data_IF_791694532788
#
_entry.id   IF_791694532788
#
_cell.length_a   1.000
_cell.length_b   1.000
_cell.length_c   1.000
_cell.angle_alpha   90.00
_cell.angle_beta   90.00
_cell.angle_gamma   90.00
#
_symmetry.space_group_name_H-M   'P 1'
#
loop_
_entity.id
_entity.type
_entity.pdbx_description
1 polymer ?
#
# COMPACT_ATOMS: atom_id res chain seq x y z
N UNK A 1 -7.05 7.61 -18.35
CA UNK A 1 -7.54 5.90 -19.02
C UNK A 1 -8.85 6.31 -20.01
N UNK A 2 -9.34 5.88 -21.03
CA UNK A 2 -10.48 5.99 -21.13
C UNK A 2 -10.81 4.30 -22.30
N UNK A 3 -11.54 3.63 -21.70
CA UNK A 3 -12.29 2.73 -22.34
C UNK A 3 -13.32 1.89 -21.64
N UNK A 4 -13.73 0.54 -21.64
CA UNK A 4 -14.32 -0.65 -20.84
C UNK A 4 -13.12 -1.46 -20.35
N UNK A 5 -12.57 -1.88 -19.79
CA UNK A 5 -11.85 -2.83 -19.21
C UNK A 5 -12.18 -4.06 -18.98
N UNK A 6 -12.30 -5.22 -19.60
CA UNK A 6 -13.41 -6.65 -19.56
C UNK A 6 -12.65 -7.01 -18.06
N UNK A 7 -13.29 -7.71 -17.40
CA UNK A 7 -13.08 -8.53 -16.18
C UNK A 7 -11.90 -9.47 -16.28
N UNK A 8 -12.26 -10.52 -17.10
CA UNK A 8 -11.05 -11.62 -17.61
C UNK A 8 -9.31 -11.21 -18.09
N UNK A 9 -9.23 -9.95 -18.89
CA UNK A 9 -7.66 -9.52 -19.02
C UNK A 9 -7.28 -8.80 -17.70
N UNK A 10 -7.92 -7.81 -16.46
CA UNK A 10 -7.96 -7.41 -15.49
C UNK A 10 -7.30 -8.46 -14.55
N UNK A 11 -8.11 -9.53 -14.42
CA UNK A 11 -7.33 -10.74 -13.63
C UNK A 11 -6.00 -11.33 -14.44
N UNK A 12 -5.78 -11.53 -15.58
CA UNK A 12 -4.82 -12.08 -16.04
C UNK A 12 -3.78 -11.17 -16.32
N UNK A 13 -3.59 -9.68 -15.99
CA UNK A 13 -2.92 -8.58 -15.98
C UNK A 13 -2.51 -9.22 -13.97
N UNK A 14 -3.37 -8.93 -13.35
CA UNK A 14 -3.15 -9.39 -11.40
C UNK A 14 -2.41 -10.27 -11.74
N UNK A 15 -2.31 -11.22 -12.60
CA UNK A 15 -1.40 -12.64 -12.09
C UNK A 15 -0.01 -12.52 -12.74
N UNK A 16 -0.25 -11.43 -14.27
CA UNK A 16 1.42 -11.59 -14.93
C UNK A 16 2.07 -10.44 -13.40
N UNK A 17 1.59 -9.16 -12.48
CA UNK A 17 2.31 -8.74 -11.67
C UNK A 17 2.51 -9.54 -10.53
N UNK A 18 1.91 -10.60 -10.48
CA UNK A 18 1.97 -11.60 -9.22
C UNK A 18 3.49 -12.35 -9.27
N UNK A 19 3.60 -12.83 -10.73
CA UNK A 19 4.62 -13.71 -11.35
C UNK A 19 5.88 -12.74 -11.70
N UNK A 20 5.56 -11.57 -11.72
CA UNK A 20 6.85 -10.62 -12.03
C UNK A 20 7.40 -9.97 -10.40
N UNK A 21 6.49 -9.76 -9.74
CA UNK A 21 6.60 -9.32 -8.11
C UNK A 21 7.78 -10.74 -7.24
N UNK A 22 7.69 -11.99 -8.23
CA UNK A 22 7.77 -12.96 -6.88
C UNK A 22 7.03 -13.94 -6.35
N UNK A 23 5.99 -13.55 -6.43
CA UNK A 23 4.68 -14.33 -5.71
C UNK A 23 4.55 -15.87 -6.02
N UNK A 24 4.94 -16.83 -5.16
CA UNK A 24 4.48 -18.26 -5.29
C UNK A 24 3.33 -18.82 -5.03
N UNK A 25 2.76 -18.92 -6.63
CA UNK A 25 1.43 -19.65 -7.03
C UNK A 25 1.18 -20.61 -6.40
N UNK A 26 2.32 -21.46 -6.04
CA UNK A 26 2.09 -23.24 -5.75
C UNK A 26 1.55 -22.96 -4.30
N UNK A 27 2.28 -21.78 -3.34
CA UNK A 27 1.46 -21.69 -2.08
C UNK A 27 0.52 -20.64 -1.78
N UNK A 28 -0.42 -20.57 -2.90
CA UNK A 28 -1.32 -18.78 -2.93
C UNK A 28 -2.13 -19.19 -3.92
N UNK A 29 -3.11 -18.07 -3.95
CA UNK A 29 -4.12 -17.91 -5.20
C UNK A 29 -4.45 -16.43 -5.22
N UNK A 30 -5.38 -15.88 -6.21
CA UNK A 30 -5.80 -14.61 -6.44
C UNK A 30 -7.37 -15.00 -6.50
N UNK A 31 -8.12 -14.30 -5.97
CA UNK A 31 -9.61 -14.27 -5.90
C UNK A 31 -10.23 -13.42 -5.86
N UNK A 32 -11.66 -13.08 -5.98
CA UNK A 32 -12.22 -11.92 -5.97
C UNK A 32 -12.91 -11.00 -4.59
N UNK A 33 -13.29 -10.02 -4.13
CA UNK A 33 -13.76 -9.34 -2.87
C UNK A 33 -14.34 -8.01 -2.91
N UNK A 34 -15.23 -7.62 -2.36
CA UNK A 34 -15.96 -6.52 -1.79
C UNK A 34 -14.85 -5.49 -1.56
N UNK A 35 -13.79 -6.14 -0.19
CA UNK A 35 -12.83 -5.32 0.49
C UNK A 35 -11.35 -6.16 -0.06
N UNK A 36 -10.54 -6.00 -0.87
CA UNK A 36 -9.28 -6.54 -0.86
C UNK A 36 -8.36 -7.22 0.62
N UNK A 37 -8.05 -8.17 0.49
CA UNK A 37 -7.26 -8.37 1.46
C UNK A 37 -6.23 -9.36 1.40
N UNK A 38 -5.18 -10.02 2.19
CA UNK A 38 -4.47 -11.07 2.36
C UNK A 38 -4.64 -11.69 3.12
N UNK A 39 -4.81 -13.22 3.34
CA UNK A 39 -4.05 -14.07 4.38
C UNK A 39 -3.50 -15.58 4.05
N UNK A 40 -3.79 -15.95 5.35
CA UNK A 40 -3.05 -17.37 5.27
C UNK A 40 -1.48 -17.50 5.69
N UNK A 41 -0.86 -18.13 5.84
CA UNK A 41 0.28 -18.39 5.82
C UNK A 41 0.82 -20.30 5.92
N UNK A 42 2.02 -20.30 5.98
CA UNK A 42 2.72 -21.82 6.04
C UNK A 42 2.07 -22.27 4.39
N UNK A 43 2.56 -22.27 3.48
CA UNK A 43 2.35 -22.55 1.85
C UNK A 43 0.88 -22.23 1.30
N UNK A 44 0.30 -21.43 2.30
CA UNK A 44 -1.05 -21.08 1.56
C UNK A 44 -1.25 -19.80 2.07
N UNK A 45 -0.94 -18.85 1.36
CA UNK A 45 -1.01 -17.44 1.64
C UNK A 45 -1.69 -16.77 0.48
N UNK A 46 -2.87 -16.51 0.50
CA UNK A 46 -3.94 -16.16 -0.54
C UNK A 46 -4.32 -14.72 -0.38
N UNK A 47 -4.07 -13.49 -1.65
CA UNK A 47 -4.53 -12.92 -2.10
C UNK A 47 -6.22 -12.37 -3.04
N UNK A 48 -6.99 -11.48 -2.25
CA UNK A 48 -8.23 -10.58 -3.09
C UNK A 48 -7.76 -9.49 -3.69
N UNK A 49 -8.75 -9.03 -4.89
CA UNK A 49 -8.76 -8.18 -5.48
C UNK A 49 -10.15 -7.72 -5.86
N UNK A 50 -10.51 -6.43 -6.44
CA UNK A 50 -11.32 -6.11 -7.22
C UNK A 50 -11.87 -5.85 -8.01
N UNK A 51 -12.23 -5.80 -9.17
CA UNK A 51 -12.61 -5.89 -10.48
C UNK A 51 -13.74 -4.40 -10.80
N UNK A 52 -13.39 -3.16 -11.13
CA UNK A 52 -14.24 -2.26 -12.00
C UNK A 52 -13.49 -2.21 -13.53
N UNK A 53 -14.82 -2.45 -13.93
CA UNK A 53 -14.88 -1.83 -15.87
C UNK A 53 -14.61 -0.60 -15.86
N UNK A 54 -14.86 0.28 -14.98
CA UNK A 54 -14.45 1.47 -15.89
C UNK A 54 -12.85 2.15 -14.50
N UNK A 55 -12.43 1.39 -14.08
CA UNK A 55 -11.48 1.33 -13.19
C UNK A 55 -10.31 0.42 -13.22
N UNK A 56 -9.16 0.13 -14.10
CA UNK A 56 -8.85 -1.13 -13.50
C UNK A 56 -7.54 -0.75 -13.08
N UNK A 57 -6.98 0.58 -12.37
CA UNK A 57 -6.37 0.53 -11.83
C UNK A 57 -6.46 0.29 -9.90
N UNK A 58 -7.64 0.37 -10.01
CA UNK A 58 -8.43 0.19 -8.46
C UNK A 58 -7.73 -1.67 -8.47
N UNK A 59 -7.95 -2.33 -9.29
CA UNK A 59 -7.93 -3.59 -9.37
C UNK A 59 -6.18 -3.65 -9.34
N UNK A 60 -5.14 -3.02 -10.14
CA UNK A 60 -3.86 -3.15 -10.30
C UNK A 60 -3.05 -3.11 -9.00
N UNK A 61 -3.30 -2.02 -8.46
CA UNK A 61 -3.07 -1.59 -7.37
C UNK A 61 -3.60 -1.99 -5.66
N UNK A 62 -4.62 -1.97 -5.84
CA UNK A 62 -5.26 -3.13 -4.91
C UNK A 62 -4.38 -4.76 -4.71
N UNK A 63 -4.34 -5.35 -5.90
CA UNK A 63 -3.27 -6.41 -6.19
C UNK A 63 -2.24 -6.48 -5.89
N UNK A 64 -1.14 -5.26 -6.09
CA UNK A 64 0.20 -5.08 -5.60
C UNK A 64 -0.01 -4.97 -4.16
N UNK A 65 -0.75 -4.30 -3.49
CA UNK A 65 -0.88 -3.95 -2.43
C UNK A 65 -1.00 -5.08 -1.60
N UNK A 66 -1.85 -5.86 -2.06
CA UNK A 66 -2.09 -7.50 -1.15
C UNK A 66 -0.81 -8.59 -1.68
N UNK A 67 -0.40 -8.22 -2.95
CA UNK A 67 0.97 -8.95 -3.11
C UNK A 67 2.21 -8.87 -2.53
N UNK A 68 2.51 -7.30 -1.60
CA UNK A 68 3.27 -7.19 -0.55
C UNK A 68 3.29 -7.36 0.82
N UNK A 69 2.03 -7.72 1.03
CA UNK A 69 1.57 -8.02 2.01
C UNK A 69 1.90 -9.71 1.93
N UNK A 70 1.03 -10.28 0.70
CA UNK A 70 1.35 -12.16 0.64
C UNK A 70 3.05 -12.36 0.86
N UNK A 71 3.73 -11.29 -0.13
CA UNK A 71 5.73 -11.64 -0.20
C UNK A 71 5.69 -11.74 1.33
N UNK A 72 6.04 -10.96 2.17
CA UNK A 72 6.07 -11.64 3.51
C UNK A 72 5.48 -12.12 4.25
N UNK A 73 4.49 -12.78 3.80
CA UNK A 73 3.74 -14.14 4.85
C UNK A 73 5.11 -15.48 4.18
N UNK A 74 4.83 -15.31 2.67
CA UNK A 74 5.58 -16.09 2.11
C UNK A 74 7.07 -16.08 2.35
N UNK A 75 7.77 -15.37 3.06
CA UNK A 75 9.00 -14.62 3.05
C UNK A 75 9.35 -15.38 4.52
N UNK A 76 8.52 -15.36 5.54
CA UNK A 76 8.73 -15.92 6.90
C UNK A 76 9.42 -17.19 6.46
N UNK A 77 10.21 -17.29 8.04
CA UNK A 77 11.49 -18.69 8.48
C UNK A 77 10.82 -19.51 8.33
N UNK A 78 10.23 -20.52 7.44
CA UNK A 78 9.75 -22.18 7.98
C UNK A 78 10.58 -22.43 9.54
N UNK A 79 11.34 -22.67 9.41
CA UNK A 79 11.70 -23.28 10.92
C UNK A 79 11.18 -22.40 12.10
N UNK A 80 11.09 -21.66 12.35
CA UNK A 80 10.40 -20.43 13.18
C UNK A 80 8.59 -20.90 13.52
N UNK A 81 7.84 -20.90 11.99
CA UNK A 81 6.78 -20.68 11.39
C UNK A 81 5.67 -21.38 12.50
N UNK A 82 5.96 -22.39 13.35
CA UNK A 82 5.03 -23.12 14.42
C UNK A 82 5.39 -22.65 15.61
N UNK A 83 6.47 -21.33 16.03
CA UNK A 83 6.91 -20.93 16.97
C UNK A 83 6.16 -19.42 16.91
N UNK A 84 5.80 -18.98 18.72
CA UNK A 84 5.64 -17.56 18.55
C UNK A 84 6.17 -16.63 17.80
N UNK A 85 7.34 -16.88 17.72
CA UNK A 85 7.85 -15.75 16.77
C UNK A 85 7.63 -16.00 15.33
N UNK A 86 7.32 -16.92 14.60
CA UNK A 86 7.05 -17.36 13.46
C UNK A 86 6.10 -16.51 12.52
N UNK A 87 5.71 -15.47 12.57
CA UNK A 87 4.47 -14.85 12.21
C UNK A 87 5.03 -13.38 12.19
N UNK A 88 4.42 -12.53 11.04
CA UNK A 88 4.63 -11.31 10.72
C UNK A 88 5.02 -10.66 12.16
N UNK A 89 5.85 -8.88 12.05
CA UNK A 89 6.20 -8.52 13.10
C UNK A 89 5.22 -7.53 14.26
N UNK A 90 4.68 -6.82 13.26
CA UNK A 90 3.86 -5.96 13.17
C UNK A 90 2.88 -5.86 11.90
N UNK A 91 1.64 -4.67 12.69
CA UNK A 91 0.77 -4.12 11.44
C UNK A 91 1.70 -3.33 10.66
N UNK A 92 2.34 -2.51 11.20
CA UNK A 92 3.15 -1.59 10.89
C UNK A 92 4.18 -2.19 9.33
N UNK A 93 5.18 -3.02 10.36
CA UNK A 93 5.87 -3.68 9.30
C UNK A 93 5.22 -4.56 7.87
N UNK A 94 4.15 -5.17 8.64
CA UNK A 94 3.02 -5.83 7.44
C UNK A 94 2.84 -4.71 6.18
N UNK A 95 2.13 -3.85 6.98
CA UNK A 95 1.67 -2.29 5.74
C UNK A 95 2.92 -1.85 5.04
N UNK A 96 4.27 -1.61 5.88
CA UNK A 96 4.85 -1.49 5.01
C UNK A 96 5.56 -2.04 3.77
N UNK A 97 5.58 -3.76 3.97
CA UNK A 97 5.72 -4.55 2.78
C UNK A 97 4.51 -4.15 1.62
N UNK A 98 3.60 -3.74 2.07
CA UNK A 98 2.46 -3.35 0.96
C UNK A 98 2.63 -1.97 0.31
N UNK A 99 2.87 -1.36 0.66
CA UNK A 99 2.89 -0.14 0.73
C UNK A 99 4.11 0.45 -0.14
N UNK A 100 5.10 -0.32 0.29
CA UNK A 100 6.38 -0.13 -0.79
C UNK A 100 6.18 -0.79 -1.79
N UNK A 101 5.68 -2.13 -2.27
CA UNK A 101 5.03 -2.44 -3.17
C UNK A 101 4.41 -1.33 -4.14
N UNK A 102 3.47 -1.17 -3.69
CA UNK A 102 2.13 -0.49 -3.98
C UNK A 102 2.64 0.75 -4.27
N UNK A 103 3.31 1.57 -3.98
CA UNK A 103 3.72 3.09 -4.03
C UNK A 103 5.07 3.46 -4.11
N UNK A 104 5.93 3.12 -3.92
CA UNK A 104 7.44 3.04 -4.19
C UNK A 104 8.24 2.56 -5.42
N UNK A 105 7.34 0.99 -5.28
CA UNK A 105 7.28 0.29 -6.85
C UNK A 105 6.40 0.66 -7.80
N UNK A 106 5.66 0.22 -7.46
CA UNK A 106 3.71 0.16 -8.35
C UNK A 106 3.52 1.39 -8.56
N UNK A 107 3.82 2.64 -8.08
CA UNK A 107 3.53 3.98 -8.56
C UNK A 107 4.63 4.94 -9.27
N UNK A 108 5.92 4.03 -9.02
CA UNK A 108 7.00 4.62 -9.83
C UNK A 108 6.79 4.94 -11.26
N UNK A 109 8.17 5.97 -11.84
CA UNK A 109 8.14 6.09 -13.46
C UNK A 109 8.62 4.84 -14.08
N UNK A 110 9.38 3.81 -13.22
CA UNK A 110 10.28 3.04 -13.58
C UNK A 110 9.21 1.67 -13.83
N UNK A 111 8.33 1.47 -12.96
CA UNK A 111 6.98 0.31 -13.08
C UNK A 111 5.58 0.66 -14.17
N UNK A 112 5.80 2.14 -14.46
CA UNK A 112 5.38 2.93 -15.32
C UNK A 112 5.16 2.20 -16.80
N UNK A 113 6.46 2.13 -16.54
CA UNK A 113 7.72 2.21 -18.11
C UNK A 113 7.51 -0.23 -18.22
N UNK A 114 7.59 -0.25 -17.39
CA UNK A 114 6.86 -1.67 -17.94
C UNK A 114 5.36 -2.13 -17.52
N UNK A 115 4.18 -1.28 -16.89
CA UNK A 115 3.26 -1.86 -16.55
C UNK A 115 2.58 -1.21 -18.29
N UNK A 116 3.01 -0.14 -18.66
CA UNK A 116 2.21 0.89 -19.74
C UNK A 116 2.06 -0.79 -21.35
N UNK A 117 3.10 -1.13 -21.06
CA UNK A 117 3.28 -2.03 -22.59
C UNK A 117 2.32 -3.55 -22.13
N UNK A 118 1.87 -3.63 -21.04
CA UNK A 118 1.01 -4.95 -20.84
C UNK A 118 -0.29 -4.74 -20.52
N UNK A 119 -0.59 -3.13 -20.53
CA UNK A 119 -1.85 -2.84 -20.57
C UNK A 119 -2.37 -2.95 -21.62
N UNK A 120 -1.65 -1.87 -22.43
CA UNK A 120 -1.54 -2.09 -24.00
C UNK A 120 -2.39 -3.56 -24.19
N UNK A 121 -0.98 -4.12 -24.14
CA UNK A 121 -1.42 -5.71 -24.82
C UNK A 121 -2.89 -6.64 -23.94
N UNK A 122 -3.44 -5.93 -22.82
CA UNK A 122 -4.37 -6.66 -22.49
C UNK A 122 -5.39 -6.34 -23.02
N UNK A 123 -5.61 -4.05 -23.48
CA UNK A 123 -6.87 -3.89 -23.59
C UNK A 123 -6.66 -2.88 -24.99
N UNK A 124 -5.74 -3.40 -25.35
CA UNK A 124 -5.35 -2.14 -27.04
C UNK A 124 -4.76 -0.86 -26.47
N UNK A 125 -5.78 0.29 -26.81
CA UNK A 125 -5.71 1.87 -26.74
C UNK A 125 -6.22 1.90 -25.66
N UNK A 126 -5.31 2.23 -24.48
CA UNK A 126 -5.78 2.86 -23.34
C UNK A 126 -6.72 4.08 -22.98
N UNK A 127 -6.13 4.26 -23.90
CA UNK A 127 -6.66 6.31 -23.75
C UNK A 127 -5.60 6.95 -23.42
N UNK A 128 -3.90 6.70 -23.60
CA UNK A 128 -2.54 7.24 -22.73
C UNK A 128 -1.60 7.16 -23.92
N UNK A 129 -1.17 7.93 -24.29
CA UNK A 129 -0.25 8.65 -25.19
C UNK A 129 1.59 7.25 -24.70
N UNK A 130 1.63 7.33 -23.65
CA UNK A 130 2.62 6.23 -23.07
C UNK A 130 3.06 6.08 -21.29
N UNK A 131 3.95 5.52 -21.35
CA UNK A 131 3.90 5.28 -20.27
C UNK A 131 4.32 6.37 -18.67
N UNK A 132 4.58 7.47 -19.38
CA UNK A 132 4.52 8.78 -18.61
C UNK A 132 3.13 9.18 -18.58
N UNK A 133 2.42 9.43 -19.14
CA UNK A 133 0.98 9.59 -18.68
C UNK A 133 0.42 8.71 -18.23
N UNK A 134 0.36 7.60 -17.79
CA UNK A 134 0.43 6.30 -16.83
C UNK A 134 1.18 6.70 -15.77
N UNK A 135 2.14 6.85 -15.42
CA UNK A 135 2.75 7.59 -14.29
C UNK A 135 1.85 8.93 -14.15
N UNK A 136 2.04 9.59 -14.42
CA UNK A 136 1.19 11.08 -13.86
C UNK A 136 -0.50 10.63 -13.69
N UNK A 137 -0.92 9.59 -14.35
CA UNK A 137 -2.45 8.98 -14.16
C UNK A 137 -2.31 8.58 -13.11
N UNK A 138 -1.52 7.64 -12.29
CA UNK A 138 -1.41 6.88 -11.19
C UNK A 138 -1.24 7.55 -10.00
N UNK A 139 -1.06 8.76 -10.08
CA UNK A 139 0.13 9.70 -9.09
C UNK A 139 -1.00 11.31 -9.02
N UNK A 140 -2.07 10.79 -9.48
CA UNK A 140 -3.19 11.94 -9.42
C UNK A 140 -3.03 12.07 -7.73
N UNK A 141 -3.55 14.06 -7.21
CA UNK A 141 -3.94 13.87 -6.04
C UNK A 141 -5.00 14.78 -5.92
N UNK A 142 -6.00 13.97 -5.82
CA UNK A 142 -7.23 14.87 -4.92
C UNK A 142 -7.99 14.50 -3.85
N UNK A 143 -8.60 15.33 -3.40
CA UNK A 143 -9.59 15.33 -1.97
C UNK A 143 -10.47 14.47 -2.02
N UNK A 144 -10.23 13.32 -1.68
CA UNK A 144 -11.68 12.08 -1.57
C UNK A 144 -12.00 12.13 -0.21
N UNK A 145 -13.72 11.81 -0.14
CA UNK A 145 -14.17 10.96 1.18
C UNK A 145 -13.49 9.79 2.13
N UNK A 146 -12.79 9.26 1.08
CA UNK A 146 -12.55 7.59 1.55
C UNK A 146 -11.47 7.16 1.50
N UNK A 147 -10.63 6.39 3.05
CA UNK A 147 -9.35 6.68 3.00
C UNK A 147 -8.50 5.49 2.39
N UNK A 148 -9.37 4.62 2.03
CA UNK A 148 -8.88 3.38 1.43
C UNK A 148 -8.68 3.93 -0.25
N UNK A 149 -9.23 4.87 -0.33
CA UNK A 149 -8.55 5.42 -1.93
C UNK A 149 -8.39 6.58 -1.73
N UNK A 150 -7.94 7.48 -1.14
CA UNK A 150 -7.53 8.41 -1.03
C UNK A 150 -5.62 7.95 -1.40
N UNK A 151 -5.15 9.27 -2.33
CA UNK A 151 -3.86 9.20 -2.75
C UNK A 151 -2.93 9.23 -1.66
N UNK A 152 -1.01 9.59 -2.32
CA UNK A 152 -0.30 9.23 -1.05
C UNK A 152 0.01 10.40 -0.31
N UNK A 153 -0.27 11.84 -0.77
CA UNK A 153 -0.46 13.01 0.21
C UNK A 153 -1.87 12.83 1.38
N UNK A 154 -2.40 13.05 0.71
CA UNK A 154 -3.61 12.81 1.71
C UNK A 154 -3.87 11.52 2.73
N UNK A 155 -3.63 10.55 2.06
CA UNK A 155 -3.68 8.89 3.40
C UNK A 155 -3.46 9.53 4.42
N UNK A 156 -2.23 10.00 5.05
CA UNK A 156 -1.79 9.96 5.99
C UNK A 156 -2.96 10.70 6.82
N UNK A 157 -3.13 11.93 6.23
CA UNK A 157 -4.04 12.81 6.99
C UNK A 157 -5.31 12.06 7.48
N UNK A 158 -5.65 11.00 6.48
CA UNK A 158 -7.03 10.35 7.10
C UNK A 158 -6.80 9.39 7.98
N UNK A 159 -5.73 8.89 8.52
CA UNK A 159 -5.20 8.05 9.46
C UNK A 159 -5.02 8.93 10.55
N UNK A 160 -4.57 10.73 10.54
CA UNK A 160 -4.16 11.25 11.56
C UNK A 160 -5.28 11.49 12.15
N UNK A 161 -6.64 11.82 11.53
CA UNK A 161 -7.78 12.27 11.85
C UNK A 161 -8.67 11.38 12.62
N UNK A 162 -8.83 9.91 12.50
CA UNK A 162 -8.91 8.80 13.08
C UNK A 162 -8.33 8.81 14.61
N UNK A 163 -6.91 9.07 14.32
CA UNK A 163 -6.43 8.79 15.73
C UNK A 163 -6.91 9.91 16.23
N UNK A 164 -7.02 11.17 15.88
CA UNK A 164 -6.84 12.06 17.01
C UNK A 164 -8.18 12.06 17.39
N UNK A 165 -9.41 11.33 16.55
CA UNK A 165 -10.79 10.81 17.38
C UNK A 165 -10.77 9.30 18.32
N UNK A 166 -9.67 8.44 17.62
CA UNK A 166 -9.69 7.78 18.81
C UNK A 166 -9.05 8.43 20.39
N UNK A 167 -8.58 9.23 20.21
CA UNK A 167 -7.78 9.90 21.55
C UNK A 167 -8.71 10.68 22.42
N UNK A 168 -9.73 11.21 21.37
CA UNK A 168 -10.31 12.11 22.35
C UNK A 168 -11.60 10.75 22.77
N UNK A 169 -12.10 9.74 22.06
CA UNK A 169 -12.93 8.90 23.00
C UNK A 169 -12.09 8.20 24.25
N UNK A 170 -11.38 7.46 23.88
CA UNK A 170 -10.48 7.06 25.12
C UNK A 170 -10.02 7.84 26.41
N UNK A 171 -9.98 9.36 26.37
CA UNK A 171 -10.06 10.13 26.92
C UNK A 171 -11.29 10.42 27.27
N UNK A 172 -11.96 10.47 27.43
CA UNK A 172 -13.44 11.04 27.54
C UNK A 172 -14.21 12.55 27.21
N UNK A 173 -13.07 13.03 26.29
CA UNK A 173 -13.25 14.42 25.86
C UNK A 173 -14.45 14.52 24.65
N UNK A 174 -14.32 13.28 23.98
CA UNK A 174 -15.46 13.01 22.87
C UNK A 174 -16.16 11.70 23.70
N UNK A 175 -17.58 11.83 23.60
CA UNK A 175 -18.77 10.59 23.98
C UNK A 175 -19.21 10.24 22.29
N UNK A 176 -19.79 8.99 22.47
CA UNK A 176 -19.51 8.26 21.19
C UNK A 176 -21.18 9.47 19.98
N UNK A 177 -21.72 9.69 21.27
CA UNK A 177 -23.07 10.66 20.89
C UNK A 177 -22.58 11.61 19.50
N UNK A 178 -21.11 11.80 19.78
CA UNK A 178 -20.75 13.32 19.38
C UNK A 178 -19.70 13.14 17.87
N UNK A 179 -19.95 11.88 17.71
CA UNK A 179 -18.80 11.20 16.79
C UNK A 179 -19.19 11.65 15.57
N UNK A 180 -20.18 11.50 15.07
CA UNK A 180 -20.45 12.02 13.58
C UNK A 180 -20.46 13.44 13.63
N UNK A 181 -20.62 14.28 14.43
CA UNK A 181 -20.33 15.92 13.91
C UNK A 181 -19.12 16.07 14.27
N UNK A 182 -18.19 15.52 15.03
CA UNK A 182 -16.77 15.72 15.42
C UNK A 182 -15.81 15.00 14.18
N UNK A 183 -16.19 13.98 13.60
CA UNK A 183 -15.93 13.49 11.74
C UNK A 183 -15.98 14.55 11.49
N UNK A 184 -17.55 14.96 10.71
CA UNK A 184 -17.77 16.49 10.06
C UNK A 184 -16.71 17.58 10.31
N UNK A 185 -16.71 18.12 11.03
CA UNK A 185 -16.18 19.01 11.84
C UNK A 185 -14.68 19.04 11.31
N UNK A 186 -14.24 18.05 11.79
CA UNK A 186 -12.36 17.66 11.47
C UNK A 186 -12.67 17.47 10.09
N UNK A 187 -12.96 17.16 8.88
CA UNK A 187 -13.22 16.59 7.97
C UNK A 187 -13.12 17.79 6.71
N UNK A 188 -14.22 18.86 7.59
CA UNK A 188 -13.91 20.12 6.38
C UNK A 188 -12.89 20.67 7.34
N UNK A 189 -12.32 20.65 8.27
CA UNK A 189 -10.99 21.75 8.49
C UNK A 189 -9.87 21.38 8.48
N UNK A 190 -9.69 19.78 7.53
CA UNK A 190 -8.23 19.15 7.27
C UNK A 190 -8.60 18.84 5.91
N UNK A 191 -9.73 18.73 5.38
CA UNK A 191 -9.82 18.40 3.74
C UNK A 191 -10.43 19.90 3.29
N UNK A 192 -11.25 20.70 3.68
CA UNK A 192 -11.79 21.58 3.03
C UNK A 192 -13.12 21.00 2.18
N UNK A 193 -13.61 20.02 2.76
CA UNK A 193 -14.82 19.46 2.29
C UNK A 193 -15.97 18.67 3.07
N UNK A 194 -17.32 19.11 3.20
CA UNK A 194 -18.40 18.66 3.69
C UNK A 194 -18.41 17.44 3.14
N UNK A 195 -18.74 16.91 4.22
CA UNK A 195 -19.04 15.24 4.33
C UNK A 195 -20.78 14.95 4.33
N UNK A 196 -21.21 14.58 2.85
CA UNK A 196 -22.39 14.42 2.27
C UNK A 196 -23.20 13.36 3.31
N UNK A 197 -22.54 12.23 3.87
CA UNK A 197 -23.76 11.57 4.67
C UNK A 197 -22.28 10.61 5.37
N UNK A 198 -22.97 10.21 6.75
CA UNK A 198 -22.80 8.73 7.48
C UNK A 198 -21.59 7.48 7.03
N UNK A 199 -22.08 7.41 5.59
CA UNK A 199 -21.53 6.34 5.20
C UNK A 199 -20.01 6.62 4.06
N UNK A 200 -19.98 8.09 3.67
CA UNK A 200 -18.88 8.22 3.28
C UNK A 200 -18.28 8.49 4.19
N UNK A 201 -18.30 9.68 5.55
CA UNK A 201 -18.25 9.91 7.06
C UNK A 201 -17.80 8.55 7.84
N UNK A 202 -18.65 8.98 9.24
CA UNK A 202 -17.79 8.12 10.28
C UNK A 202 -17.98 6.76 10.24
N UNK A 203 -18.93 6.32 9.21
CA UNK A 203 -19.10 4.98 9.29
C UNK A 203 -18.91 4.36 8.01
N UNK A 204 -17.86 4.66 7.46
CA UNK A 204 -16.82 4.23 5.91
C UNK A 204 -16.20 3.51 5.95
N UNK A 205 -15.51 3.01 7.44
CA UNK A 205 -14.59 2.04 8.08
C UNK A 205 -14.73 1.19 9.16
N UNK A 206 -14.42 -0.08 8.96
CA UNK A 206 -15.38 -0.92 9.87
C UNK A 206 -14.56 -1.06 11.45
N UNK A 207 -13.34 -1.17 10.92
CA UNK A 207 -12.62 -0.91 12.48
C UNK A 207 -13.37 -0.37 13.80
N UNK A 208 -13.72 0.55 13.60
CA UNK A 208 -14.49 0.54 15.04
C UNK A 208 -15.68 -0.20 15.73
N UNK A 209 -16.48 -0.92 14.80
CA UNK A 209 -17.56 -1.45 14.80
C UNK A 209 -17.02 -3.17 15.19
N UNK A 210 -15.67 -3.51 15.00
CA UNK A 210 -15.06 -4.90 15.26
C UNK A 210 -14.05 -4.26 16.53
N UNK A 211 -13.87 -3.27 16.79
CA UNK A 211 -13.12 -3.15 18.31
C UNK A 211 -11.33 -2.60 18.01
N UNK A 212 -11.20 -2.38 16.92
CA UNK A 212 -9.76 -2.21 16.55
C UNK A 212 -9.39 -0.33 16.61
N UNK A 213 -9.24 -0.12 18.30
CA UNK A 213 -8.81 0.73 18.21
C UNK A 213 -7.35 1.10 18.34
N UNK A 214 -6.99 2.19 18.07
CA UNK A 214 -5.42 2.10 18.28
C UNK A 214 -4.50 1.46 16.52
N UNK A 215 -5.60 1.09 16.34
CA UNK A 215 -4.84 0.43 14.80
C UNK A 215 -4.84 1.34 13.75
N UNK A 216 -5.31 2.55 13.17
CA UNK A 216 -5.15 3.10 12.49
C UNK A 216 -3.53 3.52 12.19
N UNK A 217 -3.23 4.13 13.30
CA UNK A 217 -1.79 4.76 13.20
C UNK A 217 -0.78 3.50 12.68
N UNK A 218 -0.75 2.63 12.90
CA UNK A 218 -0.21 1.43 11.89
C UNK A 218 -0.08 1.30 10.51
N UNK A 219 -0.98 2.30 9.52
CA UNK A 219 -1.09 2.14 8.30
C UNK A 219 -0.04 3.59 8.20
N UNK A 220 -0.14 4.64 9.07
CA UNK A 220 0.79 5.70 8.77
C UNK A 220 2.83 5.24 9.38
N UNK A 221 2.75 4.08 10.13
CA UNK A 221 3.89 3.67 10.34
C UNK A 221 4.17 3.09 9.54
N UNK A 222 3.42 1.61 8.48
CA UNK A 222 3.70 1.86 7.28
C UNK A 222 4.30 2.16 6.06
N UNK A 223 3.72 3.41 5.76
CA UNK A 223 3.98 4.17 5.30
C UNK A 223 5.70 4.84 5.54
N UNK A 224 5.83 4.67 6.81
CA UNK A 224 7.19 5.39 7.13
C UNK A 224 8.34 4.66 6.58
N UNK A 225 8.01 3.24 7.27
CA UNK A 225 9.30 1.66 7.27
C UNK A 225 9.13 1.81 5.88
N UNK A 226 8.05 1.74 4.92
CA UNK A 226 8.25 1.99 3.50
C UNK A 226 9.05 2.80 3.20
N UNK A 227 9.43 3.95 3.17
CA UNK A 227 10.02 4.95 2.43
C UNK A 227 11.23 5.22 3.29
N UNK A 228 11.35 4.55 4.72
CA UNK A 228 12.97 4.34 5.16
C UNK A 228 13.44 3.31 4.26
N UNK A 229 12.76 1.89 4.51
CA UNK A 229 13.44 0.53 3.65
C UNK A 229 14.01 1.14 2.06
N UNK A 230 13.04 2.20 1.09
CA UNK A 230 12.86 2.49 -0.33
C UNK A 230 14.13 3.31 -0.26
N UNK A 231 14.47 3.83 0.50
CA UNK A 231 15.89 5.36 1.19
C UNK A 231 17.06 4.23 0.37
N UNK A 232 17.13 3.20 1.91
CA UNK A 232 18.18 2.07 2.06
C UNK A 232 18.56 1.12 0.78
N UNK A 233 17.31 0.21 0.68
CA UNK A 233 17.30 -0.81 -0.92
C UNK A 233 17.87 0.42 -2.26
N UNK A 234 17.14 1.78 -2.55
CA UNK A 234 17.88 2.52 -3.24
C UNK A 234 19.30 2.69 -3.35
N UNK A 235 19.78 3.05 -2.37
CA UNK A 235 21.64 3.30 -1.71
C UNK A 235 22.35 1.86 -2.53
N UNK A 236 21.83 1.10 -1.79
CA UNK A 236 22.82 -0.71 -2.05
C UNK A 236 22.22 -1.07 -3.21
N UNK A 237 20.87 -0.75 -4.11
CA UNK A 237 20.76 -1.48 -4.96
C UNK A 237 20.55 0.06 -6.22
N UNK A 238 21.35 0.76 -6.58
CA UNK A 238 21.60 1.63 -7.37
C UNK A 238 20.89 1.66 -8.92
N UNK A 239 21.06 0.57 -9.49
CA UNK A 239 19.94 0.02 -10.99
C UNK A 239 18.59 -0.45 -10.55
N UNK A 240 18.15 -0.31 -9.53
CA UNK A 240 16.65 -0.91 -8.99
C UNK A 240 15.77 -0.25 -9.96
N UNK A 241 15.44 0.95 -10.27
CA UNK A 241 14.59 1.21 -11.47
C UNK A 241 14.47 0.92 -12.62
N UNK A 242 16.11 0.78 -12.90
CA UNK A 242 16.17 -0.22 -14.79
C UNK A 242 15.89 -1.65 -14.56
N UNK A 243 15.49 -1.86 -13.42
CA UNK A 243 15.44 -3.70 -13.16
C UNK A 243 14.03 -3.40 -13.14
N UNK A 244 13.18 -2.83 -12.42
CA UNK A 244 11.88 -2.20 -12.34
C UNK A 244 11.47 -2.04 -13.95
N UNK A 245 12.05 -1.07 -14.40
CA UNK A 245 11.03 -1.26 -15.65
C UNK A 245 11.58 -2.32 -16.83
N UNK A 246 12.56 -3.28 -16.44
CA UNK A 246 12.69 -4.70 -17.08
C UNK A 246 11.59 -5.39 -16.33
N UNK A 247 11.27 -5.31 -15.58
CA UNK A 247 10.43 -6.46 -14.97
C UNK A 247 10.93 -7.29 -14.18
N UNK A 248 12.26 -7.01 -14.10
CA UNK A 248 13.30 -7.50 -13.10
C UNK A 248 12.71 -7.19 -11.51
N UNK A 249 12.78 -7.85 -10.62
CA UNK A 249 12.15 -7.56 -9.24
C UNK A 249 12.77 -8.71 -8.45
N UNK A 250 13.91 -9.25 -8.67
CA UNK A 250 14.24 -10.59 -7.96
C UNK A 250 15.01 -10.00 -6.85
N UNK A 251 16.00 -8.90 -7.01
CA UNK A 251 16.99 -8.30 -6.29
C UNK A 251 16.04 -7.30 -5.41
N UNK A 252 15.05 -6.41 -5.38
CA UNK A 252 14.16 -6.19 -4.40
C UNK A 252 13.67 -7.02 -3.29
N UNK A 253 13.26 -8.41 -3.92
CA UNK A 253 12.61 -9.78 -3.15
C UNK A 253 13.92 -10.03 -2.23
N UNK A 254 14.52 -10.61 -3.10
CA UNK A 254 16.14 -10.81 -2.08
C UNK A 254 16.97 -10.06 -1.14
N UNK A 255 16.91 -8.87 -1.34
CA UNK A 255 16.93 -7.72 -0.70
C UNK A 255 15.85 -7.57 0.80
N UNK A 256 14.70 -7.96 0.64
CA UNK A 256 13.82 -7.86 2.13
C UNK A 256 13.66 -9.06 2.26
N UNK A 257 13.43 -10.40 1.84
CA UNK A 257 13.75 -11.57 2.41
C UNK A 257 14.78 -11.93 3.86
N UNK A 258 16.18 -12.01 3.50
CA UNK A 258 17.13 -11.75 5.17
C UNK A 258 16.60 -11.02 5.78
N UNK A 259 16.26 -9.94 5.44
CA UNK A 259 16.64 -7.97 6.47
C UNK A 259 15.19 -7.92 7.02
N UNK A 260 14.07 -8.27 6.42
CA UNK A 260 12.34 -7.96 6.75
C UNK A 260 11.88 -9.15 7.42
N UNK A 261 11.56 -10.36 6.03
CA UNK A 261 11.07 -11.20 6.25
C UNK A 261 11.00 -12.15 7.06
N UNK A 262 11.98 -13.13 6.75
CA UNK A 262 12.68 -14.26 8.02
C UNK A 262 12.64 -14.10 8.93
N UNK A 263 12.50 -12.98 9.72
CA UNK A 263 13.02 -11.95 10.96
C UNK A 263 11.34 -12.46 11.60
N UNK A 264 10.47 -12.78 11.08
CA UNK A 264 9.34 -12.64 11.91
C UNK A 264 8.96 -11.86 13.28
N UNK A 265 8.66 -12.60 14.33
CA UNK A 265 9.12 -11.47 15.53
C UNK A 265 10.10 -11.72 16.65
N UNK A 266 11.34 -11.89 15.75
CA UNK A 266 12.85 -12.26 17.02
C UNK A 266 13.12 -10.74 17.25
N UNK A 267 12.94 -9.93 16.57
CA UNK A 267 12.85 -8.53 17.71
C UNK A 267 11.97 -7.41 17.23
N UNK A 268 12.19 -6.54 18.00
CA UNK A 268 11.01 -5.41 18.00
C UNK A 268 10.94 -4.29 16.32
N UNK A 269 9.29 -4.45 15.77
CA UNK A 269 9.40 -4.03 14.63
C UNK A 269 10.32 -2.50 14.26
N UNK A 270 10.23 -1.63 15.55
CA UNK A 270 11.25 -0.36 14.61
C UNK A 270 12.63 -0.98 15.20
N UNK A 271 13.14 -1.86 15.66
CA UNK A 271 14.54 -2.61 15.60
C UNK A 271 14.56 -3.88 14.03
N UNK A 272 13.73 -4.52 13.61
CA UNK A 272 13.92 -4.79 12.53
C UNK A 272 13.88 -3.73 11.09
N UNK A 273 13.37 -2.83 11.23
CA UNK A 273 13.22 -2.35 10.05
C UNK A 273 14.69 -1.23 10.01
N UNK A 274 14.92 -0.73 11.12
CA UNK A 274 16.30 0.13 11.65
C UNK A 274 17.48 -0.95 11.20
N UNK A 275 17.61 -1.80 11.38
CA UNK A 275 19.16 -3.06 11.35
C UNK A 275 18.48 -3.19 9.59
N UNK A 276 17.30 -3.50 9.13
CA UNK A 276 17.34 -3.43 8.02
C UNK A 276 17.74 -2.27 7.01
N UNK A 277 17.63 -1.30 7.16
CA UNK A 277 17.31 -0.01 6.89
C UNK A 277 18.97 0.87 7.13
N UNK A 278 19.61 0.17 7.89
CA UNK A 278 20.99 0.40 8.44
C UNK A 278 20.84 2.30 9.48
N UNK A 279 19.66 2.26 9.61
CA UNK A 279 18.91 4.00 10.16
C UNK A 279 17.83 3.73 10.62
N UNK A 280 17.68 4.36 11.53
CA UNK A 280 16.30 4.99 12.44
C UNK A 280 15.19 5.13 11.11
N UNK A 281 14.02 3.93 11.59
CA UNK A 281 12.65 4.97 10.72
C UNK A 281 12.54 6.17 11.02
N UNK A 282 12.18 7.33 10.46
CA UNK A 282 11.76 8.48 10.69
C UNK A 282 10.66 9.17 9.95
N UNK A 283 9.73 9.97 10.00
CA UNK A 283 9.15 10.78 9.12
C UNK A 283 9.96 11.56 7.92
N UNK A 284 10.78 11.89 8.18
CA UNK A 284 11.51 12.25 6.80
C UNK A 284 12.06 11.99 5.80
N UNK A 285 11.85 10.29 6.40
CA UNK A 285 11.79 9.43 4.22
C UNK A 285 10.49 9.96 3.86
N UNK A 286 9.30 9.35 4.36
CA UNK A 286 8.36 9.71 4.07
C UNK A 286 7.98 11.36 3.10
N UNK A 287 8.44 12.50 4.02
CA UNK A 287 8.41 13.20 3.59
C UNK A 287 9.14 13.96 2.36
N UNK A 288 10.02 13.61 2.69
CA UNK A 288 11.52 13.75 1.26
C UNK A 288 11.04 13.45 0.30
N UNK A 289 10.60 11.63 0.09
CA UNK A 289 9.77 11.04 -0.80
C UNK A 289 8.88 11.85 -1.31
N UNK A 290 7.86 12.23 -0.91
CA UNK A 290 6.37 12.80 -1.01
C UNK A 290 6.74 14.18 -1.99
N UNK A 291 7.57 14.68 -1.70
CA UNK A 291 8.11 16.32 -1.43
C UNK A 291 8.71 16.15 -3.01
N UNK A 292 9.34 15.42 -2.97
CA UNK A 292 10.65 14.82 -4.53
C UNK A 292 9.39 14.28 -5.59
N UNK A 293 8.84 13.29 -4.54
CA UNK A 293 7.87 12.93 -6.32
C UNK A 293 7.00 13.95 -6.50
N UNK A 294 6.05 14.32 -5.68
CA UNK A 294 4.79 15.41 -6.46
C UNK A 294 5.39 16.70 -6.40
N UNK A 295 6.64 16.95 -6.22
CA UNK A 295 7.32 17.97 -6.21
C UNK A 295 7.45 18.11 -8.00
N UNK A 296 8.54 17.13 -8.56
CA UNK A 296 8.26 16.54 -9.75
C UNK A 296 7.10 16.67 -10.61
N UNK A 297 6.14 16.28 -10.46
CA UNK A 297 5.15 15.57 -10.94
C UNK A 297 3.98 16.69 -11.39
N UNK A 298 3.88 17.88 -10.21
CA UNK A 298 3.56 19.17 -10.52
C UNK A 298 3.83 20.63 -10.94
N UNK A 299 5.15 20.05 -10.74
CA UNK A 299 6.30 21.27 -10.94
C UNK A 299 6.61 22.47 -9.74
N UNK A 300 6.28 22.02 -8.60
CA UNK A 300 5.93 22.83 -6.90
C UNK A 300 7.22 23.18 -6.90
N UNK A 301 8.39 23.76 -7.63
CA UNK A 301 9.73 23.58 -7.32
C UNK A 301 9.50 25.65 -7.27
#
# INVERSE_FOLDING_TARGET
LKGTFDHAPQLALSRRIGEALGYDWSAGRLDLAVHPFCSGRLGDVRITTRVDAEDPLGNIYSTIHELGHALYEQGLDPEIALTPAGSASSMGVHESQSRLYENQIGRSRAFAQWLYPQLREAFGDVGLAGAEELHRANNAVATGFIRTEADEVHYNLHVMMRFELERALISGALEVGGLEAAWNARFLEDFGAAVPDAAQGVLQDVHWSVGLFGYFPTYTLGNVYAATLDAAIRAEIPDLDDQVAAGEFGALLDWLRPRVHRRGKLAAPETIIAEAAGRKPEPAFLIAALERKFGELYDLG
#
